data_IF_717691645211
#
_entry.id   IF_717691645211
#
_cell.length_a   1.000
_cell.length_b   1.000
_cell.length_c   1.000
_cell.angle_alpha   90.00
_cell.angle_beta   90.00
_cell.angle_gamma   90.00
#
_symmetry.space_group_name_H-M   'P 1'
#
loop_
_entity.id
_entity.type
_entity.pdbx_description
1 polymer ?
#
# COMPACT_ATOMS: atom_id res chain seq x y z
N UNK A 1 30.47 -5.48 28.96
CA UNK A 1 29.52 -4.65 30.28
C UNK A 1 27.97 -5.07 30.65
N UNK A 2 28.03 -5.49 31.73
CA UNK A 2 26.58 -6.04 31.93
C UNK A 2 25.85 -5.04 32.50
N UNK A 3 24.48 -5.42 31.47
CA UNK A 3 23.07 -4.21 31.96
C UNK A 3 22.94 -5.25 33.08
N UNK A 4 22.87 -3.80 34.36
CA UNK A 4 21.94 -3.98 36.21
C UNK A 4 20.89 -3.94 35.43
N UNK A 5 19.95 -4.81 35.59
CA UNK A 5 18.17 -4.03 35.68
C UNK A 5 18.16 -4.04 37.57
N UNK A 6 17.98 -2.59 37.67
CA UNK A 6 17.59 -2.41 39.04
C UNK A 6 16.46 -1.89 39.27
N UNK A 7 15.54 -2.56 39.98
CA UNK A 7 13.87 -2.10 40.19
C UNK A 7 14.05 -1.07 41.52
N UNK A 8 13.32 0.13 41.01
CA UNK A 8 13.54 1.34 41.81
C UNK A 8 12.28 1.65 42.07
N UNK A 9 11.24 1.54 43.12
CA UNK A 9 9.82 1.57 43.32
C UNK A 9 9.98 3.28 43.55
N UNK A 10 9.26 4.13 42.70
CA UNK A 10 9.07 5.76 43.30
C UNK A 10 7.71 6.19 43.42
N UNK A 11 7.12 6.48 44.62
CA UNK A 11 6.28 7.01 45.08
C UNK A 11 5.48 8.10 44.30
N UNK A 12 4.69 8.41 43.89
CA UNK A 12 3.81 9.31 42.94
C UNK A 12 3.52 10.14 43.90
N UNK A 13 3.76 11.62 43.52
CA UNK A 13 3.33 12.71 43.24
C UNK A 13 2.72 13.84 41.63
N UNK A 14 1.53 13.60 42.31
CA UNK A 14 0.73 14.25 41.03
C UNK A 14 0.96 15.07 40.85
N UNK A 15 1.55 15.27 39.38
CA UNK A 15 1.89 16.03 38.71
C UNK A 15 0.61 15.60 37.44
N UNK A 16 0.12 16.51 36.96
CA UNK A 16 -0.65 16.04 35.71
C UNK A 16 0.74 15.85 34.35
N UNK A 17 0.33 14.64 34.06
CA UNK A 17 1.84 13.95 33.38
C UNK A 17 1.43 14.94 31.48
N UNK A 18 2.07 15.44 31.21
CA UNK A 18 2.05 16.57 30.24
C UNK A 18 3.19 15.61 29.68
N UNK A 19 2.19 15.15 28.24
CA UNK A 19 3.31 14.41 27.04
C UNK A 19 3.73 15.37 26.55
N UNK A 20 5.23 14.58 26.72
CA UNK A 20 6.39 15.66 25.79
C UNK A 20 6.88 14.84 24.95
N UNK A 21 7.78 15.80 23.90
CA UNK A 21 8.45 15.20 22.87
C UNK A 21 10.50 15.51 23.61
N UNK A 22 10.67 14.15 23.79
CA UNK A 22 12.60 14.32 24.13
C UNK A 22 12.91 14.03 23.16
N UNK A 23 13.89 15.18 22.36
CA UNK A 23 14.89 15.20 21.41
C UNK A 23 16.14 14.75 21.70
N UNK A 24 17.12 13.56 21.80
CA UNK A 24 18.03 12.92 21.84
C UNK A 24 19.19 14.15 21.13
N UNK A 25 20.42 13.78 21.24
CA UNK A 25 21.56 14.15 20.99
C UNK A 25 21.73 13.26 19.56
N UNK A 26 21.46 12.07 19.51
CA UNK A 26 21.35 11.24 18.61
C UNK A 26 20.55 11.74 17.60
N UNK A 27 19.32 12.23 17.44
CA UNK A 27 18.40 12.67 16.89
C UNK A 27 17.18 11.62 17.05
N UNK A 28 17.27 10.66 17.49
CA UNK A 28 15.88 10.25 18.01
C UNK A 28 15.58 11.05 18.59
N UNK A 29 14.03 10.50 18.39
CA UNK A 29 12.98 10.83 19.36
C UNK A 29 11.66 9.88 20.33
N UNK A 30 11.77 10.28 21.15
CA UNK A 30 11.04 9.55 22.59
C UNK A 30 9.59 10.38 22.96
N UNK A 31 8.28 10.20 22.66
CA UNK A 31 7.44 10.65 22.89
C UNK A 31 6.51 9.71 24.32
N UNK A 32 6.33 10.54 25.18
CA UNK A 32 5.44 10.31 26.23
C UNK A 32 5.10 11.16 27.32
N UNK A 33 4.81 10.15 28.41
CA UNK A 33 5.02 11.35 30.42
C UNK A 33 6.44 11.41 30.09
N UNK A 34 7.06 12.75 31.04
CA UNK A 34 8.34 13.00 30.96
C UNK A 34 8.15 13.34 32.46
N UNK A 35 9.12 12.59 33.26
CA UNK A 35 9.56 12.80 34.81
C UNK A 35 10.92 13.13 34.83
N UNK A 36 11.50 14.47 35.34
CA UNK A 36 12.78 14.25 35.55
C UNK A 36 13.63 13.76 37.12
N UNK A 37 13.87 12.98 36.54
CA UNK A 37 14.81 12.10 37.95
C UNK A 37 16.19 13.04 38.44
N UNK A 38 17.24 12.30 39.59
CA UNK A 38 18.51 12.98 39.96
C UNK A 38 19.67 12.59 38.11
N UNK A 39 19.28 11.31 37.76
CA UNK A 39 20.02 11.26 36.74
C UNK A 39 19.59 11.59 35.13
N UNK A 40 18.25 12.29 35.14
CA UNK A 40 18.06 12.59 33.68
C UNK A 40 16.72 12.43 33.74
N UNK A 41 15.97 11.82 32.92
CA UNK A 41 14.57 11.74 32.56
C UNK A 41 13.91 10.25 32.49
N UNK A 42 12.60 9.82 33.06
CA UNK A 42 11.99 8.94 32.93
C UNK A 42 10.76 9.37 31.74
N UNK A 43 10.36 8.39 30.99
CA UNK A 43 9.90 8.71 29.29
C UNK A 43 8.67 7.54 29.52
N UNK A 44 7.31 7.34 30.08
CA UNK A 44 6.56 6.48 29.86
C UNK A 44 5.87 6.49 28.47
N UNK A 45 6.34 5.58 27.81
CA UNK A 45 5.63 5.12 26.43
C UNK A 45 4.86 4.44 26.62
N UNK A 46 3.72 4.42 25.82
CA UNK A 46 2.44 2.98 25.08
C UNK A 46 3.44 1.65 24.92
N UNK A 47 5.14 1.62 25.17
CA UNK A 47 5.86 0.51 25.27
C UNK A 47 6.45 -0.07 26.17
N UNK A 48 6.32 0.91 26.87
CA UNK A 48 6.94 1.16 28.38
C UNK A 48 7.74 1.83 29.04
N UNK A 49 8.57 1.95 30.37
CA UNK A 49 9.52 3.20 30.34
C UNK A 49 10.61 3.20 30.22
N UNK A 50 11.16 4.09 29.72
CA UNK A 50 12.61 4.92 29.37
C UNK A 50 13.15 5.63 30.32
N UNK A 51 14.62 5.68 30.46
CA UNK A 51 15.50 5.85 31.15
C UNK A 51 16.48 7.21 30.11
N UNK A 52 16.33 8.05 30.25
CA UNK A 52 17.67 8.73 29.26
C UNK A 52 18.34 9.25 30.50
N UNK A 53 19.63 9.58 30.26
CA UNK A 53 20.47 10.63 31.17
C UNK A 53 20.42 12.10 30.11
N UNK A 54 20.72 13.10 31.48
CA UNK A 54 20.19 14.67 31.21
C UNK A 54 21.55 14.51 30.25
N UNK A 55 22.53 14.08 29.87
CA UNK A 55 23.61 14.95 29.25
C UNK A 55 23.37 14.14 27.48
N UNK A 56 22.14 13.00 27.54
CA UNK A 56 21.94 12.67 26.38
C UNK A 56 20.91 13.27 25.78
N UNK A 57 20.06 14.38 26.52
CA UNK A 57 18.86 15.04 26.00
C UNK A 57 19.22 16.24 25.04
N UNK A 58 19.01 16.72 24.23
CA UNK A 58 19.18 17.99 23.42
C UNK A 58 18.47 18.82 23.93
N UNK A 59 16.85 18.14 23.30
CA UNK A 59 15.85 19.22 23.80
C UNK A 59 14.56 18.41 24.31
N UNK A 60 13.34 19.42 25.24
CA UNK A 60 12.34 18.58 25.16
C UNK A 60 11.40 19.34 25.21
N UNK A 61 10.56 19.24 24.10
CA UNK A 61 8.80 19.65 23.15
C UNK A 61 8.12 19.56 24.05
N UNK A 62 7.00 20.73 24.36
CA UNK A 62 5.62 20.14 24.75
C UNK A 62 5.16 19.45 23.58
N UNK A 63 4.33 17.69 23.70
CA UNK A 63 3.89 17.42 22.56
C UNK A 63 2.47 18.26 22.30
N UNK A 64 1.88 18.23 20.88
CA UNK A 64 0.83 18.91 20.87
C UNK A 64 0.24 17.67 20.26
N UNK A 65 -0.65 16.82 21.46
CA UNK A 65 -1.12 15.67 21.48
C UNK A 65 -2.77 15.77 21.02
N UNK A 66 -2.79 14.85 19.64
CA UNK A 66 -4.10 15.06 18.90
C UNK A 66 -5.48 15.39 19.65
N UNK A 67 -5.63 14.80 21.02
CA UNK A 67 -6.73 15.06 21.74
C UNK A 67 -7.03 17.13 22.00
N UNK A 68 -6.05 17.41 22.76
CA UNK A 68 -6.00 18.95 22.57
C UNK A 68 -6.11 19.97 21.40
N UNK A 69 -5.76 19.13 20.35
CA UNK A 69 -5.93 19.67 19.22
C UNK A 69 -7.39 19.68 18.27
N UNK A 70 -8.22 18.53 19.11
CA UNK A 70 -9.23 17.98 19.09
C UNK A 70 -10.08 19.25 19.75
N UNK A 71 -9.74 19.56 21.02
CA UNK A 71 -10.97 20.39 21.57
C UNK A 71 -10.41 22.05 21.65
N UNK A 72 -9.58 22.40 20.74
CA UNK A 72 -8.97 23.61 19.98
C UNK A 72 -9.76 23.49 18.72
N UNK A 73 -10.16 22.71 17.88
CA UNK A 73 -11.14 22.42 16.70
C UNK A 73 -12.50 22.60 17.01
N UNK A 74 -12.69 21.78 18.07
CA UNK A 74 -14.45 22.07 18.58
C UNK A 74 -14.29 23.72 18.86
N UNK A 75 -13.76 24.13 19.85
CA UNK A 75 -13.93 25.85 19.86
C UNK A 75 -13.97 26.62 18.83
N UNK A 76 -13.31 25.91 18.01
CA UNK A 76 -13.30 27.44 16.55
C UNK A 76 -14.17 27.15 16.00
N UNK A 77 -15.38 26.78 16.31
CA UNK A 77 -16.28 26.23 14.96
C UNK A 77 -17.61 26.33 15.94
N UNK A 78 -18.49 27.01 14.81
CA UNK A 78 -19.98 26.07 15.43
C UNK A 78 -20.07 24.88 15.77
N UNK A 79 -20.80 24.80 16.99
CA UNK A 79 -21.14 22.80 16.69
C UNK A 79 -22.65 23.35 16.05
N UNK A 80 -23.55 23.81 15.56
CA UNK A 80 -25.05 23.50 15.05
C UNK A 80 -24.26 23.69 13.49
N UNK A 81 -23.32 23.96 12.84
CA UNK A 81 -22.98 23.74 12.19
C UNK A 81 -22.40 22.20 11.32
N UNK A 82 -23.16 21.44 10.43
CA UNK A 82 -23.34 20.04 10.26
C UNK A 82 -21.65 20.09 9.50
N UNK A 83 -21.37 20.74 8.29
CA UNK A 83 -20.21 20.72 7.62
C UNK A 83 -18.71 21.01 8.26
N UNK A 84 -18.96 22.45 9.71
CA UNK A 84 -17.85 22.92 10.07
C UNK A 84 -17.27 21.53 11.43
N UNK A 85 -18.65 20.36 11.60
CA UNK A 85 -18.80 19.32 12.65
C UNK A 85 -17.77 18.43 11.88
N UNK A 86 -18.56 17.56 11.13
CA UNK A 86 -18.17 17.17 10.28
C UNK A 86 -16.30 17.19 9.54
N UNK A 87 -15.79 18.21 9.81
CA UNK A 87 -14.61 19.03 8.96
C UNK A 87 -13.56 18.22 10.44
N UNK A 88 -13.79 18.67 11.41
CA UNK A 88 -13.62 18.22 12.94
C UNK A 88 -13.41 16.41 13.12
N UNK A 89 -14.43 15.61 12.85
CA UNK A 89 -14.70 14.61 12.70
C UNK A 89 -13.53 13.33 11.57
N UNK A 90 -13.33 14.18 10.61
CA UNK A 90 -13.15 13.38 9.54
C UNK A 90 -11.44 13.98 10.34
N UNK A 91 -11.14 14.97 10.38
CA UNK A 91 -9.57 15.13 10.44
C UNK A 91 -9.27 14.38 11.90
N UNK A 92 -10.16 14.33 13.51
CA UNK A 92 -10.23 13.15 14.36
C UNK A 92 -9.30 11.93 13.62
N UNK A 93 -10.61 11.23 12.79
CA UNK A 93 -9.96 10.06 11.98
C UNK A 93 -8.64 9.68 11.25
N UNK A 94 -7.93 11.24 10.84
CA UNK A 94 -7.09 11.19 10.35
C UNK A 94 -5.87 10.73 11.38
N UNK A 95 -6.39 11.57 12.47
CA UNK A 95 -5.34 11.64 13.73
C UNK A 95 -5.52 10.01 14.44
N UNK A 96 -6.37 9.06 14.27
CA UNK A 96 -6.53 8.01 14.69
C UNK A 96 -7.46 8.10 16.45
N UNK A 97 -7.90 9.14 16.32
CA UNK A 97 -8.96 9.64 17.66
C UNK A 97 -10.44 8.67 16.92
N UNK A 98 -10.75 7.48 17.40
CA UNK A 98 -11.57 6.70 16.56
C UNK A 98 -13.15 7.06 17.35
N UNK A 99 -13.07 7.08 18.92
CA UNK A 99 -14.09 7.10 19.54
C UNK A 99 -14.76 8.64 19.30
N UNK A 100 -13.83 9.66 19.80
CA UNK A 100 -14.15 11.00 19.48
C UNK A 100 -14.59 11.43 17.96
N UNK A 101 -14.38 10.82 16.94
CA UNK A 101 -14.67 11.05 15.56
C UNK A 101 -15.99 10.29 15.39
N UNK A 102 -16.08 9.13 16.19
CA UNK A 102 -17.66 8.48 15.79
C UNK A 102 -18.66 9.15 16.63
N UNK A 103 -18.67 9.72 17.66
CA UNK A 103 -19.27 10.75 18.63
C UNK A 103 -19.38 12.32 17.76
N UNK A 104 -18.58 12.68 17.20
CA UNK A 104 -18.67 13.75 16.44
C UNK A 104 -19.70 13.47 14.98
N UNK A 105 -19.34 12.23 14.45
CA UNK A 105 -20.10 12.01 13.13
C UNK A 105 -21.34 11.86 13.42
N UNK A 106 -21.79 10.95 14.27
CA UNK A 106 -23.25 10.92 15.19
C UNK A 106 -24.21 12.34 15.41
N UNK A 107 -23.33 13.46 16.09
CA UNK A 107 -23.95 14.96 16.09
C UNK A 107 -23.96 15.34 14.73
N UNK A 108 -23.30 15.22 13.82
CA UNK A 108 -23.51 15.53 11.88
C UNK A 108 -24.58 15.00 11.68
N UNK A 109 -25.07 13.29 11.37
CA UNK A 109 -26.31 13.10 11.33
C UNK A 109 -27.12 13.45 11.87
N UNK A 110 -27.35 13.49 13.38
CA UNK A 110 -28.17 14.21 14.09
C UNK A 110 -29.03 15.82 13.46
N UNK A 111 -27.75 16.58 12.99
CA UNK A 111 -27.94 17.91 12.57
C UNK A 111 -27.97 17.87 10.72
N UNK A 112 -28.04 16.94 10.26
CA UNK A 112 -28.10 16.41 8.86
C UNK A 112 -28.16 15.00 8.41
N UNK A 113 -29.22 14.15 8.88
CA UNK A 113 -29.52 12.99 8.10
C UNK A 113 -29.01 12.27 7.11
N UNK A 114 -28.81 13.35 5.94
CA UNK A 114 -29.16 12.85 4.79
C UNK A 114 -27.27 13.27 4.59
N UNK A 115 -26.34 13.39 5.01
CA UNK A 115 -25.16 13.98 4.93
C UNK A 115 -24.55 12.60 4.49
N UNK A 116 -24.21 12.00 3.52
CA UNK A 116 -23.57 10.77 2.91
C UNK A 116 -22.31 10.57 3.33
N UNK A 117 -21.43 11.77 3.23
CA UNK A 117 -20.25 12.03 3.64
C UNK A 117 -20.12 10.98 5.23
N UNK A 118 -20.98 11.44 5.86
CA UNK A 118 -20.57 11.21 7.36
C UNK A 118 -21.49 10.18 7.43
N UNK A 119 -22.32 9.63 6.59
CA UNK A 119 -22.59 7.83 7.04
C UNK A 119 -21.75 7.14 6.67
N UNK A 120 -20.68 7.38 5.51
CA UNK A 120 -19.85 6.63 4.76
C UNK A 120 -18.73 6.85 6.16
N UNK A 121 -18.51 7.56 6.60
CA UNK A 121 -17.19 7.68 7.51
C UNK A 121 -17.62 7.17 8.69
N UNK A 122 -18.55 7.10 8.93
CA UNK A 122 -18.94 6.78 10.44
C UNK A 122 -18.96 5.05 10.39
N UNK A 123 -19.48 4.64 9.46
CA UNK A 123 -19.48 3.10 8.82
C UNK A 123 -18.28 1.93 8.88
N UNK A 124 -17.24 3.27 8.37
CA UNK A 124 -15.70 3.20 8.39
C UNK A 124 -15.43 3.10 9.66
N UNK A 125 -15.21 4.12 10.98
CA UNK A 125 -15.04 4.32 12.04
C UNK A 125 -15.42 3.11 12.73
N UNK A 126 -16.84 2.89 12.82
CA UNK A 126 -17.43 1.73 13.30
C UNK A 126 -17.19 0.49 13.53
N UNK A 127 -16.43 0.06 11.96
CA UNK A 127 -15.61 -1.17 11.37
C UNK A 127 -14.27 -1.09 12.05
N UNK A 128 -13.55 -0.59 12.65
CA UNK A 128 -12.41 0.20 13.05
C UNK A 128 -12.56 0.23 14.86
N UNK A 129 -13.70 0.65 15.15
CA UNK A 129 -13.97 0.61 16.78
C UNK A 129 -14.28 -1.00 17.17
N UNK A 130 -14.99 -2.01 16.54
CA UNK A 130 -15.36 -3.05 16.21
C UNK A 130 -14.02 -4.19 16.19
N UNK A 131 -13.44 -3.73 15.52
CA UNK A 131 -11.96 -4.46 15.30
C UNK A 131 -11.06 -3.93 15.93
N UNK A 132 -11.23 -3.34 17.25
CA UNK A 132 -10.03 -2.97 18.53
C UNK A 132 -11.09 -3.83 19.91
N UNK A 133 -12.03 -4.25 20.26
CA UNK A 133 -13.10 -4.57 21.42
C UNK A 133 -12.27 -6.21 20.89
N UNK A 134 -11.88 -6.76 22.35
CA UNK A 134 -11.73 -7.79 22.69
C UNK A 134 -13.06 -8.52 22.33
N UNK A 135 -13.38 -9.84 22.44
CA UNK A 135 -14.17 -10.34 21.94
C UNK A 135 -14.43 -11.65 22.92
N UNK A 136 -15.70 -11.99 23.96
CA UNK A 136 -15.57 -12.59 25.02
C UNK A 136 -16.35 -14.13 24.70
N UNK A 137 -15.55 -15.48 25.21
CA UNK A 137 -15.38 -16.67 24.44
C UNK A 137 -17.26 -17.10 24.74
N UNK A 138 -17.43 -17.56 23.76
CA UNK A 138 -18.85 -18.28 23.28
C UNK A 138 -18.57 -20.03 23.03
N UNK A 139 -19.04 -20.90 24.08
CA UNK A 139 -18.64 -22.16 23.63
C UNK A 139 -18.89 -22.59 22.36
N UNK A 140 -18.83 -24.44 22.35
CA UNK A 140 -18.72 -24.81 21.58
C UNK A 140 -19.86 -25.26 20.47
N UNK A 141 -19.96 -24.58 19.95
CA UNK A 141 -20.75 -25.40 18.38
C UNK A 141 -19.78 -25.47 17.33
N UNK A 142 -19.95 -26.84 16.21
CA UNK A 142 -19.39 -27.15 15.94
C UNK A 142 -19.25 -26.40 14.56
N UNK A 143 -18.73 -25.63 14.16
CA UNK A 143 -18.37 -24.71 12.81
C UNK A 143 -16.51 -24.76 12.21
N UNK A 144 -16.24 -25.38 12.15
CA UNK A 144 -14.45 -25.38 11.48
C UNK A 144 -14.57 -23.69 11.20
N UNK A 145 -13.83 -23.28 11.81
CA UNK A 145 -13.88 -21.47 11.40
C UNK A 145 -12.26 -21.77 11.01
N UNK A 146 -11.85 -22.37 9.83
CA UNK A 146 -10.58 -22.05 9.40
C UNK A 146 -9.61 -21.14 10.17
N UNK A 147 -8.62 -20.74 10.55
CA UNK A 147 -7.92 -19.84 11.29
C UNK A 147 -7.24 -18.80 9.86
N UNK A 148 -8.06 -17.66 9.97
CA UNK A 148 -7.60 -16.59 8.96
C UNK A 148 -7.46 -15.06 9.56
N UNK A 149 -6.64 -14.41 9.93
CA UNK A 149 -5.55 -14.35 9.43
C UNK A 149 -4.79 -13.71 9.78
N UNK A 150 -3.54 -13.70 10.54
CA UNK A 150 -2.24 -12.68 10.79
C UNK A 150 -2.43 -11.46 9.94
N UNK A 151 -2.31 -10.11 10.19
CA UNK A 151 -2.55 -8.74 9.76
C UNK A 151 -1.56 -8.61 9.29
N UNK A 152 -1.14 -8.57 7.81
CA UNK A 152 0.16 -8.41 7.00
C UNK A 152 0.73 -7.19 7.54
N UNK A 153 1.49 -7.15 8.16
CA UNK A 153 2.25 -6.22 8.38
C UNK A 153 2.58 -5.21 7.14
N UNK A 154 2.43 -4.37 7.43
CA UNK A 154 2.35 -2.98 6.40
C UNK A 154 4.23 -3.10 5.73
N UNK A 155 4.93 -2.95 6.04
CA UNK A 155 6.58 -2.92 5.75
C UNK A 155 6.47 -4.57 4.64
N UNK A 156 5.67 -5.23 4.77
CA UNK A 156 5.63 -6.75 3.70
C UNK A 156 4.78 -6.42 2.25
N UNK A 157 4.06 -5.51 2.65
CA UNK A 157 3.49 -4.34 1.53
C UNK A 157 4.31 -3.64 0.61
N UNK A 158 4.20 -3.49 -0.88
CA UNK A 158 4.21 -2.19 -1.62
C UNK A 158 3.91 -0.96 -0.91
N UNK A 159 4.65 -0.22 -1.16
CA UNK A 159 4.55 1.62 -0.51
C UNK A 159 3.17 2.08 -1.57
N UNK A 160 2.64 3.05 -1.49
CA UNK A 160 1.72 3.74 -2.07
C UNK A 160 1.95 4.10 -3.68
N UNK A 161 3.25 4.76 -3.32
CA UNK A 161 3.84 5.40 -4.27
C UNK A 161 4.43 4.39 -5.51
N UNK A 162 4.80 3.30 -5.20
CA UNK A 162 5.22 2.28 -6.05
C UNK A 162 4.00 1.81 -6.38
N UNK A 163 2.74 1.78 -5.81
CA UNK A 163 1.18 1.38 -6.59
C UNK A 163 1.07 2.27 -7.66
N UNK A 164 1.17 3.88 -7.61
CA UNK A 164 1.11 4.45 -8.32
C UNK A 164 1.97 4.48 -9.41
N UNK A 165 2.84 3.87 -8.99
CA UNK A 165 4.08 3.57 -10.37
C UNK A 165 3.55 2.62 -11.18
N UNK A 166 3.42 1.35 -10.33
CA UNK A 166 3.05 0.24 -11.55
C UNK A 166 1.43 0.79 -12.22
N UNK A 167 0.43 1.95 -11.91
CA UNK A 167 -1.01 2.17 -12.29
C UNK A 167 -0.31 2.88 -13.41
N UNK A 168 0.57 3.22 -13.34
CA UNK A 168 1.02 4.88 -14.36
C UNK A 168 1.22 4.35 -15.69
N UNK A 169 2.56 2.79 -14.97
CA UNK A 169 3.28 2.33 -16.36
C UNK A 169 2.14 1.02 -16.92
N UNK A 170 1.16 0.82 -16.17
CA UNK A 170 0.11 -0.02 -17.08
C UNK A 170 -0.82 0.59 -17.61
N UNK A 171 -1.21 1.99 -17.44
CA UNK A 171 -2.11 2.88 -17.97
C UNK A 171 -2.09 2.54 -19.27
N UNK A 172 -3.50 2.79 -20.25
CA UNK A 172 -4.07 2.97 -21.47
C UNK A 172 -4.70 3.78 -21.67
N UNK A 173 -4.57 4.34 -22.99
CA UNK A 173 -5.14 5.59 -23.60
C UNK A 173 -6.86 5.60 -24.13
N UNK A 174 -7.10 4.27 -23.51
CA UNK A 174 -8.51 3.98 -23.30
C UNK A 174 -8.98 4.26 -21.67
N UNK A 175 -8.35 4.17 -20.67
CA UNK A 175 -8.52 4.08 -19.43
C UNK A 175 -9.42 5.51 -19.08
N UNK A 176 -10.48 5.23 -18.14
CA UNK A 176 -11.26 6.45 -17.81
C UNK A 176 -10.76 6.44 -16.34
N UNK A 177 -9.88 6.39 -16.08
CA UNK A 177 -9.24 7.07 -14.15
C UNK A 177 -8.99 8.53 -14.01
N UNK A 178 -9.11 9.15 -13.06
CA UNK A 178 -8.84 10.00 -12.08
C UNK A 178 -7.00 10.12 -12.14
N UNK A 179 -6.35 10.93 -12.59
CA UNK A 179 -5.16 11.29 -12.82
C UNK A 179 -4.79 12.54 -11.67
N UNK A 180 -4.11 12.76 -10.78
CA UNK A 180 -3.93 13.76 -9.93
C UNK A 180 -2.20 13.84 -10.45
N UNK A 181 -2.09 15.54 -10.66
CA UNK A 181 -0.69 15.87 -11.36
C UNK A 181 -0.37 16.98 -9.71
N UNK A 182 0.82 16.19 -9.42
CA UNK A 182 1.43 17.48 -8.28
C UNK A 182 2.62 18.16 -8.58
N UNK A 183 2.70 18.68 -7.23
CA UNK A 183 3.89 20.01 -7.81
C UNK A 183 4.30 20.77 -9.06
N UNK A 184 2.87 20.76 -9.36
CA UNK A 184 3.04 21.47 -10.90
C UNK A 184 3.61 20.85 -12.05
N UNK A 185 3.19 19.50 -12.09
CA UNK A 185 4.49 18.40 -13.10
C UNK A 185 3.91 19.01 -14.19
N UNK A 186 2.38 19.40 -14.61
CA UNK A 186 2.50 19.74 -16.02
C UNK A 186 3.54 20.83 -16.42
N UNK A 187 3.67 21.86 -16.12
CA UNK A 187 3.81 22.83 -16.02
C UNK A 187 5.61 23.19 -16.22
N UNK A 188 5.94 22.34 -15.22
CA UNK A 188 7.59 21.83 -15.54
C UNK A 188 8.03 20.66 -17.02
N UNK A 189 7.22 20.26 -16.50
CA UNK A 189 7.09 19.55 -18.13
C UNK A 189 7.43 20.13 -19.25
N UNK A 190 5.66 20.81 -19.92
CA UNK A 190 6.51 22.04 -20.36
C UNK A 190 7.43 22.79 -20.99
N UNK A 191 7.92 23.60 -20.06
CA UNK A 191 8.98 24.08 -19.63
C UNK A 191 10.09 23.62 -20.41
N UNK A 192 10.40 22.18 -19.64
CA UNK A 192 11.40 21.23 -20.11
C UNK A 192 11.43 20.82 -21.30
N UNK A 193 10.17 21.00 -21.63
CA UNK A 193 10.08 20.05 -23.45
C UNK A 193 9.47 21.47 -24.49
N UNK A 194 9.77 22.81 -23.75
CA UNK A 194 9.45 23.77 -24.93
C UNK A 194 10.49 23.80 -26.41
N UNK A 195 9.94 23.95 -27.28
CA UNK A 195 10.21 23.19 -28.85
C UNK A 195 10.42 22.42 -29.54
N UNK A 196 10.11 20.83 -28.52
CA UNK A 196 10.02 19.65 -29.02
C UNK A 196 8.74 19.10 -29.57
N UNK A 197 8.64 18.52 -30.18
CA UNK A 197 7.10 17.79 -31.09
C UNK A 197 5.83 18.69 -30.72
N UNK A 198 4.80 18.54 -29.98
CA UNK A 198 3.16 19.06 -30.08
C UNK A 198 3.73 20.97 -29.41
N UNK A 199 4.61 20.53 -28.56
CA UNK A 199 5.23 21.63 -27.73
C UNK A 199 6.26 22.90 -28.34
N UNK A 200 6.73 22.59 -29.41
CA UNK A 200 7.06 22.81 -30.72
C UNK A 200 6.06 23.67 -31.68
N UNK A 201 5.00 23.70 -31.61
CA UNK A 201 3.59 24.24 -32.17
C UNK A 201 3.89 25.54 -31.50
N UNK A 202 2.67 26.51 -32.39
CA UNK A 202 2.35 27.76 -31.63
C UNK A 202 1.18 27.78 -30.71
N UNK A 203 0.43 26.65 -31.10
CA UNK A 203 -0.57 26.54 -30.25
C UNK A 203 -0.86 24.65 -28.89
N UNK A 204 0.72 24.73 -28.90
CA UNK A 204 1.13 23.13 -28.69
C UNK A 204 0.96 23.28 -27.17
N UNK A 205 1.38 24.06 -26.84
CA UNK A 205 0.83 24.07 -24.89
C UNK A 205 -0.47 24.07 -24.61
N UNK A 206 -1.34 24.99 -25.18
CA UNK A 206 -3.26 24.81 -25.33
C UNK A 206 -3.40 23.60 -25.69
N UNK A 207 -2.66 22.59 -26.54
CA UNK A 207 -2.85 21.85 -27.39
C UNK A 207 -3.07 20.53 -26.25
N UNK A 208 -1.70 20.74 -25.72
CA UNK A 208 -1.39 19.54 -24.59
C UNK A 208 -2.22 19.82 -23.30
N UNK A 209 -2.65 21.03 -22.97
CA UNK A 209 -3.41 21.28 -21.79
C UNK A 209 -5.10 20.65 -22.23
N UNK A 210 -5.22 20.90 -23.40
CA UNK A 210 -6.33 20.40 -23.42
C UNK A 210 -7.06 18.59 -23.96
N UNK A 211 -5.48 18.36 -24.03
CA UNK A 211 -6.30 16.97 -23.79
C UNK A 211 -6.53 15.86 -22.57
N UNK A 212 -6.84 14.89 -22.54
CA UNK A 212 -7.65 14.27 -21.32
C UNK A 212 -6.51 14.24 -20.36
N UNK A 213 -6.71 14.27 -18.90
CA UNK A 213 -5.43 13.80 -18.23
C UNK A 213 -4.77 12.46 -18.08
N UNK A 214 -5.55 11.39 -18.55
CA UNK A 214 -4.85 10.40 -19.26
C UNK A 214 -3.74 10.22 -20.49
N UNK A 215 -3.99 11.28 -21.35
CA UNK A 215 -3.54 11.53 -22.95
C UNK A 215 -2.45 12.31 -22.48
N UNK A 216 -2.59 13.23 -21.12
CA UNK A 216 -1.49 14.28 -20.78
C UNK A 216 -0.30 12.92 -19.91
N UNK A 217 -0.77 12.09 -18.91
CA UNK A 217 0.10 11.48 -18.79
C UNK A 217 0.99 10.19 -19.51
N UNK A 218 -0.06 9.69 -20.81
CA UNK A 218 0.86 8.71 -21.53
C UNK A 218 1.91 9.92 -22.28
N UNK A 219 1.96 11.27 -22.81
CA UNK A 219 2.61 12.10 -23.68
C UNK A 219 3.53 12.39 -22.93
N UNK A 220 3.57 13.05 -21.68
CA UNK A 220 4.99 12.89 -20.33
C UNK A 220 5.33 11.68 -21.01
N UNK A 221 4.89 10.61 -20.50
CA UNK A 221 5.67 8.93 -20.34
C UNK A 221 6.10 9.03 -21.70
N UNK A 222 5.78 9.03 -22.64
CA UNK A 222 6.36 8.87 -24.15
C UNK A 222 7.63 9.86 -24.50
N UNK A 223 7.24 11.42 -24.21
CA UNK A 223 8.86 11.94 -24.31
C UNK A 223 9.21 12.27 -23.41
N UNK A 224 9.37 11.63 -21.97
CA UNK A 224 10.67 11.52 -21.25
C UNK A 224 11.40 10.53 -21.19
N UNK A 225 12.30 10.25 -20.88
CA UNK A 225 13.47 9.01 -20.55
C UNK A 225 12.95 8.04 -19.29
N UNK A 226 12.92 6.97 -19.90
CA UNK A 226 11.99 6.27 -18.56
C UNK A 226 12.77 6.29 -16.92
N UNK A 227 13.93 6.48 -17.39
CA UNK A 227 15.09 6.84 -15.99
C UNK A 227 14.36 7.76 -15.36
N UNK A 228 13.92 8.96 -15.90
CA UNK A 228 13.56 10.30 -15.43
C UNK A 228 12.45 10.06 -14.36
N UNK A 229 12.67 10.06 -13.05
CA UNK A 229 11.71 10.31 -11.76
C UNK A 229 11.10 11.76 -11.72
N UNK A 230 11.57 12.24 -12.31
CA UNK A 230 11.08 13.87 -11.63
C UNK A 230 9.65 14.00 -12.31
N UNK A 231 9.37 13.64 -13.27
CA UNK A 231 7.71 14.39 -13.77
C UNK A 231 7.17 12.87 -13.12
N UNK A 232 7.46 11.60 -13.69
CA UNK A 232 6.93 10.45 -13.21
C UNK A 232 5.82 10.11 -11.72
N UNK A 233 7.18 10.41 -10.56
CA UNK A 233 6.66 10.43 -9.38
C UNK A 233 5.20 11.45 -8.72
N UNK A 234 5.29 12.50 -9.52
CA UNK A 234 4.26 13.07 -9.44
C UNK A 234 3.04 13.18 -10.30
N UNK A 235 3.01 12.08 -11.26
CA UNK A 235 1.56 11.65 -11.60
C UNK A 235 0.73 10.20 -11.38
N UNK A 236 -0.06 10.53 -10.52
CA UNK A 236 -0.81 9.43 -9.66
C UNK A 236 -1.98 9.14 -10.54
N UNK A 237 -1.98 7.93 -10.69
CA UNK A 237 -3.72 6.90 -11.22
C UNK A 237 -3.68 6.70 -9.93
N UNK A 238 -5.28 7.43 -9.93
CA UNK A 238 -5.76 7.40 -8.10
C UNK A 238 -6.73 6.02 -8.33
N UNK A 239 -6.84 5.48 -9.47
CA UNK A 239 -8.03 3.87 -9.28
C UNK A 239 -7.39 3.48 -10.21
N UNK A 240 -7.75 1.77 -10.15
CA UNK A 240 -7.05 0.77 -11.25
C UNK A 240 -7.55 0.87 -12.92
N UNK A 241 -6.55 0.79 -13.35
CA UNK A 241 -6.43 0.77 -15.00
C UNK A 241 -7.11 -0.51 -15.39
N UNK A 242 -7.74 -0.67 -16.47
CA UNK A 242 -8.58 -1.91 -17.10
C UNK A 242 -8.10 -3.36 -16.50
N UNK A 243 -6.64 -3.47 -16.91
CA UNK A 243 -5.98 -4.39 -16.66
C UNK A 243 -5.21 -4.66 -15.58
N UNK A 244 -5.44 -4.49 -14.23
CA UNK A 244 -5.61 -4.42 -13.11
C UNK A 244 -6.89 -4.32 -12.65
N UNK A 245 -7.92 -3.72 -12.66
CA UNK A 245 -9.13 -4.27 -12.52
C UNK A 245 -9.35 -5.68 -12.98
N UNK A 246 -9.28 -6.08 -14.03
CA UNK A 246 -9.41 -7.30 -14.34
C UNK A 246 -8.38 -8.44 -13.96
N UNK A 247 -7.19 -8.19 -13.28
CA UNK A 247 -6.17 -8.76 -12.69
C UNK A 247 -7.22 -8.96 -11.06
N UNK A 248 -7.63 -8.02 -10.56
CA UNK A 248 -8.29 -7.81 -9.47
C UNK A 248 -9.56 -8.68 -9.04
N UNK A 249 -10.33 -8.84 -10.33
CA UNK A 249 -11.46 -9.12 -10.23
C UNK A 249 -11.93 -10.50 -11.01
N UNK A 250 -10.90 -11.02 -11.59
CA UNK A 250 -10.84 -11.81 -12.39
C UNK A 250 -10.23 -13.25 -12.83
N UNK A 251 -8.38 -12.42 -12.47
CA UNK A 251 -7.45 -13.75 -12.54
C UNK A 251 -7.24 -13.78 -10.77
N UNK A 252 -7.13 -13.12 -10.04
CA UNK A 252 -6.65 -13.17 -8.58
C UNK A 252 -7.52 -14.14 -7.97
N UNK A 253 -9.01 -14.57 -8.57
CA UNK A 253 -9.26 -15.58 -7.67
C UNK A 253 -9.11 -17.02 -8.05
N UNK A 254 -8.73 -16.93 -9.35
CA UNK A 254 -8.06 -18.42 -9.52
C UNK A 254 -6.78 -18.28 -8.95
N UNK A 255 -5.84 -17.44 -9.35
CA UNK A 255 -4.50 -17.65 -8.75
C UNK A 255 -5.12 -17.60 -7.46
N UNK A 256 -5.62 -17.51 -6.29
CA UNK A 256 -5.96 -17.84 -5.00
C UNK A 256 -6.32 -19.22 -4.81
N UNK A 257 -7.23 -19.45 -5.51
CA UNK A 257 -7.77 -20.94 -5.24
C UNK A 257 -6.27 -22.11 -5.83
N UNK A 258 -6.04 -21.52 -6.90
CA UNK A 258 -5.09 -22.87 -7.38
C UNK A 258 -3.46 -22.99 -6.70
N UNK A 259 -3.37 -21.48 -6.69
CA UNK A 259 -1.74 -21.25 -6.32
C UNK A 259 -1.30 -20.41 -4.67
N UNK A 260 -2.29 -19.38 -4.46
CA UNK A 260 -2.20 -18.83 -3.08
C UNK A 260 -2.66 -19.16 -1.75
N UNK A 261 -3.13 -20.52 -1.99
CA UNK A 261 -3.98 -20.98 -0.77
C UNK A 261 -3.37 -20.87 0.30
N UNK A 262 -3.41 -21.29 1.64
CA UNK A 262 -3.28 -20.88 2.97
C UNK A 262 -1.97 -22.32 2.79
N UNK A 263 -2.02 -23.23 2.22
CA UNK A 263 -1.49 -24.57 2.64
C UNK A 263 -0.34 -24.66 0.90
N UNK A 264 -0.64 -23.83 0.36
CA UNK A 264 0.61 -23.76 -1.08
C UNK A 264 1.49 -22.32 -0.88
N UNK A 265 1.32 -21.58 -1.73
CA UNK A 265 1.81 -20.17 -1.78
C UNK A 265 1.67 -18.68 -0.69
N UNK A 266 0.41 -19.31 -0.27
CA UNK A 266 -0.24 -17.83 0.47
C UNK A 266 0.02 -17.97 1.69
N UNK A 267 0.55 -19.26 2.33
CA UNK A 267 0.45 -19.41 3.80
C UNK A 267 1.40 -18.79 4.50
N UNK A 268 1.72 -18.56 5.71
CA UNK A 268 2.76 -17.90 6.48
C UNK A 268 3.89 -18.37 6.63
N UNK A 269 3.65 -20.10 6.90
CA UNK A 269 4.63 -21.32 7.37
C UNK A 269 4.74 -21.44 5.96
N UNK A 270 4.74 -21.49 5.30
CA UNK A 270 5.15 -21.94 3.51
C UNK A 270 6.45 -22.49 3.30
N UNK A 271 7.22 -23.25 3.13
CA UNK A 271 8.69 -23.50 2.99
C UNK A 271 8.57 -23.28 1.45
N UNK A 272 9.75 -22.44 0.80
CA UNK A 272 10.08 -21.71 -0.64
C UNK A 272 10.39 -20.62 -0.30
N UNK A 273 10.72 -19.87 -1.59
CA UNK A 273 11.35 -18.46 -1.74
C UNK A 273 10.20 -18.04 -2.61
N UNK A 274 9.01 -18.40 -3.21
CA UNK A 274 7.44 -18.01 -3.84
C UNK A 274 6.73 -17.68 -2.47
N UNK A 275 6.29 -16.49 -2.10
CA UNK A 275 5.21 -16.66 -1.83
C UNK A 275 4.28 -15.24 -1.98
N UNK A 276 2.71 -15.38 -1.88
CA UNK A 276 2.08 -14.29 -2.08
C UNK A 276 0.97 -14.21 -0.91
N UNK A 277 0.30 -12.88 -1.15
CA UNK A 277 -0.76 -12.61 0.26
C UNK A 277 -2.00 -12.75 0.21
N UNK A 278 -2.07 -14.11 1.09
CA UNK A 278 -3.67 -14.20 0.75
C UNK A 278 -4.70 -13.70 1.99
N UNK A 279 -5.04 -12.23 1.36
CA UNK A 279 -5.55 -11.19 2.53
C UNK A 279 -6.33 -10.26 1.33
N UNK A 280 -7.75 -9.84 1.58
CA UNK A 280 -8.84 -9.41 0.90
C UNK A 280 -8.17 -8.15 -0.20
N UNK A 281 -8.73 -8.64 -1.10
CA UNK A 281 -7.93 -7.60 -2.48
C UNK A 281 -8.55 -6.33 -2.83
N UNK A 282 -9.75 -5.67 -1.82
CA UNK A 282 -10.11 -4.93 -1.45
C UNK A 282 -8.97 -3.69 -1.15
N UNK A 283 -8.08 -4.12 -0.54
CA UNK A 283 -6.45 -3.31 -0.40
C UNK A 283 -6.04 -3.44 -1.64
N UNK A 284 -5.43 -2.11 -2.13
CA UNK A 284 -4.66 -1.20 -3.38
C UNK A 284 -2.91 -2.41 -3.03
N UNK A 285 -2.85 -2.26 -1.95
CA UNK A 285 -1.22 -2.54 -1.55
C UNK A 285 -1.35 -3.77 -1.70
N UNK A 286 -2.20 -4.84 -0.73
CA UNK A 286 -2.03 -6.56 -1.18
C UNK A 286 -2.17 -6.82 -2.40
N UNK A 287 -3.34 -5.99 -3.43
CA UNK A 287 -3.30 -6.57 -5.00
C UNK A 287 -2.09 -6.33 -6.23
N UNK A 288 -1.75 -5.03 -5.80
CA UNK A 288 -0.86 -4.75 -6.68
C UNK A 288 1.21 -5.57 -6.06
N UNK A 289 1.23 -5.32 -4.42
CA UNK A 289 2.14 -6.37 -4.22
C UNK A 289 2.02 -8.09 -5.10
N UNK A 290 0.76 -8.58 -4.64
CA UNK A 290 0.84 -9.96 -5.66
C UNK A 290 1.00 -9.65 -6.99
N UNK A 291 0.48 -8.54 -7.55
CA UNK A 291 0.29 -8.90 -9.15
C UNK A 291 2.31 -7.90 -9.11
N UNK A 292 3.11 -7.51 -8.42
CA UNK A 292 4.54 -7.19 -8.61
C UNK A 292 5.30 -8.47 -8.39
N UNK A 293 4.84 -9.31 -7.21
CA UNK A 293 5.58 -10.20 -6.78
C UNK A 293 5.31 -11.46 -8.41
N UNK A 294 4.47 -11.71 -8.93
CA UNK A 294 3.97 -12.34 -10.20
C UNK A 294 4.94 -11.93 -11.23
N UNK A 295 4.78 -11.13 -11.42
CA UNK A 295 5.54 -10.18 -12.37
C UNK A 295 7.33 -10.23 -12.72
N UNK A 296 7.82 -10.15 -11.11
CA UNK A 296 9.21 -9.86 -10.63
C UNK A 296 9.55 -11.66 -10.73
N UNK A 297 9.13 -12.59 -9.90
CA UNK A 297 9.72 -13.55 -10.04
C UNK A 297 9.93 -14.50 -10.87
N UNK A 298 10.85 -14.80 -11.21
CA UNK A 298 12.15 -15.76 -11.93
C UNK A 298 12.70 -17.18 -11.48
N UNK A 299 12.20 -18.00 -12.53
CA UNK A 299 13.25 -19.32 -11.61
C UNK A 299 13.47 -19.88 -12.84
N UNK A 300 14.98 -20.31 -13.15
CA UNK A 300 15.13 -21.27 -14.04
C UNK A 300 15.28 -20.25 -15.52
N UNK A 301 15.59 -19.53 -15.33
CA UNK A 301 15.42 -18.25 -16.55
C UNK A 301 14.28 -17.84 -17.02
N UNK A 302 13.19 -18.87 -16.32
CA UNK A 302 11.56 -18.32 -16.43
C UNK A 302 11.05 -17.47 -15.42
N UNK A 303 10.15 -16.73 -16.32
CA UNK A 303 9.38 -15.32 -15.69
C UNK A 303 8.04 -16.58 -15.38
N UNK A 304 7.46 -16.03 -14.37
CA UNK A 304 6.03 -16.25 -13.45
C UNK A 304 5.19 -15.43 -14.34
N UNK A 305 4.84 -14.63 -14.67
CA UNK A 305 4.83 -14.05 -15.97
C UNK A 305 5.96 -14.08 -17.09
N UNK A 306 5.29 -14.51 -18.42
CA UNK A 306 6.27 -14.13 -19.41
C UNK A 306 5.39 -13.07 -20.05
N UNK A 307 5.48 -11.73 -20.76
CA UNK A 307 4.50 -11.14 -21.69
C UNK A 307 4.50 -11.55 -22.80
N UNK A 308 6.15 -11.97 -23.16
CA UNK A 308 6.43 -11.81 -24.93
C UNK A 308 5.69 -13.92 -25.37
N UNK A 309 5.55 -14.37 -24.45
CA UNK A 309 5.17 -16.02 -24.43
C UNK A 309 3.81 -16.61 -23.34
N UNK A 310 2.81 -15.67 -23.17
CA UNK A 310 1.88 -16.00 -22.64
C UNK A 310 1.50 -17.68 -21.75
N UNK A 311 1.13 -18.07 -23.17
CA UNK A 311 1.08 -19.42 -22.66
C UNK A 311 1.88 -20.03 -21.95
N UNK A 312 3.36 -19.75 -22.19
CA UNK A 312 4.50 -20.23 -21.56
C UNK A 312 5.00 -19.60 -20.32
N UNK A 313 3.79 -18.82 -20.06
CA UNK A 313 3.86 -18.31 -18.37
C UNK A 313 4.11 -19.67 -17.46
N UNK A 314 5.17 -19.47 -16.63
CA UNK A 314 4.88 -21.08 -15.35
C UNK A 314 3.84 -20.22 -14.62
N UNK A 315 3.12 -19.27 -14.17
CA UNK A 315 1.91 -19.39 -13.63
C UNK A 315 0.51 -20.23 -14.25
N UNK A 316 0.74 -20.15 -15.56
CA UNK A 316 -0.37 -20.83 -16.55
C UNK A 316 0.58 -22.41 -16.69
N UNK A 317 1.60 -22.72 -17.08
CA UNK A 317 2.28 -24.26 -17.08
C UNK A 317 2.12 -25.24 -15.46
N UNK A 318 2.27 -24.43 -14.76
CA UNK A 318 2.42 -24.70 -13.47
C UNK A 318 1.07 -25.35 -13.04
N UNK A 319 0.32 -24.96 -13.93
CA UNK A 319 -1.30 -25.36 -12.75
C UNK A 319 -2.22 -26.36 -14.03
N UNK A 320 -1.60 -26.70 -15.35
CA UNK A 320 -1.73 -27.48 -16.26
C UNK A 320 -1.07 -29.04 -15.64
N UNK A 321 -1.97 -29.96 -15.90
CA UNK A 321 -1.87 -31.54 -15.49
C UNK A 321 -0.29 -31.28 -16.11
N UNK A 322 0.46 -32.21 -15.64
CA UNK A 322 1.70 -32.81 -16.03
C UNK A 322 2.09 -33.49 -17.24
N UNK A 323 1.20 -34.07 -17.97
CA UNK A 323 1.76 -34.44 -19.12
C UNK A 323 1.31 -33.68 -20.40
N UNK A 324 0.84 -32.43 -19.99
CA UNK A 324 -0.07 -31.26 -21.18
C UNK A 324 1.54 -30.56 -20.65
N UNK A 325 1.74 -29.53 -19.17
CA UNK A 325 2.74 -28.61 -19.11
C UNK A 325 4.12 -29.02 -19.37
N UNK A 326 4.68 -28.29 -20.06
CA UNK A 326 5.73 -27.91 -20.36
C UNK A 326 7.03 -28.12 -19.16
N UNK A 327 7.83 -29.45 -19.47
CA UNK A 327 8.41 -29.68 -18.00
C UNK A 327 9.52 -28.57 -17.61
N UNK A 328 9.78 -28.32 -17.86
CA UNK A 328 10.71 -26.82 -17.00
C UNK A 328 9.78 -26.11 -16.37
N UNK A 329 8.43 -26.10 -16.69
CA UNK A 329 7.20 -24.80 -16.22
C UNK A 329 6.10 -26.07 -15.43
N UNK A 330 6.62 -27.04 -15.50
CA UNK A 330 5.61 -27.95 -14.57
C UNK A 330 5.72 -27.28 -13.07
N UNK A 331 4.87 -28.13 -11.85
CA UNK A 331 4.82 -27.82 -10.71
C UNK A 331 5.60 -28.74 -9.54
N UNK A 332 6.84 -27.94 -9.56
CA UNK A 332 8.27 -28.55 -8.80
C UNK A 332 8.04 -29.49 -7.94
N UNK A 333 7.14 -29.64 -7.32
CA UNK A 333 6.75 -30.83 -5.76
C UNK A 333 5.76 -31.70 -6.07
N UNK A 334 4.74 -31.81 -7.11
CA UNK A 334 3.99 -32.51 -6.83
C UNK A 334 2.79 -31.52 -7.96
N UNK A 335 2.07 -32.93 -9.15
CA UNK A 335 1.40 -32.44 -9.58
C UNK A 335 0.10 -31.60 -8.78
N UNK A 336 -0.56 -30.82 -9.34
CA UNK A 336 -1.59 -30.05 -8.79
C UNK A 336 -3.28 -31.15 -8.86
N UNK A 337 -3.83 -31.79 -7.76
CA UNK A 337 -4.34 -32.34 -7.35
C UNK A 337 -5.92 -31.88 -6.85
N UNK A 338 -6.74 -31.39 -7.42
CA UNK A 338 -7.34 -31.31 -8.75
C UNK A 338 -6.52 -29.91 -9.83
N UNK A 339 -6.37 -30.03 -11.16
CA UNK A 339 -4.99 -29.26 -11.75
C UNK A 339 -5.87 -27.96 -11.73
N UNK A 340 -5.49 -26.82 -11.51
CA UNK A 340 -5.79 -25.94 -12.26
C UNK A 340 -6.55 -25.66 -13.35
N UNK A 341 -6.02 -26.07 -14.06
CA UNK A 341 -6.94 -25.99 -15.92
C UNK A 341 -6.62 -27.19 -16.36
N UNK A 342 -7.76 -27.54 -17.14
CA UNK A 342 -8.12 -29.01 -17.23
C UNK A 342 -6.97 -28.76 -18.90
N UNK A 343 -6.72 -28.15 -19.42
CA UNK A 343 -5.67 -27.96 -20.83
C UNK A 343 -6.03 -26.53 -21.17
N UNK A 344 -4.94 -26.37 -22.53
CA UNK A 344 -4.54 -24.83 -22.67
C UNK A 344 -5.58 -23.89 -23.45
N UNK A 345 -6.80 -25.15 -23.40
CA UNK A 345 -8.54 -24.38 -24.03
C UNK A 345 -9.12 -24.21 -22.93
N UNK A 346 -9.06 -24.74 -21.68
CA UNK A 346 -9.63 -24.02 -20.52
C UNK A 346 -9.88 -22.88 -20.51
N UNK A 347 -11.43 -21.88 -19.79
CA UNK A 347 -11.99 -20.74 -19.70
C UNK A 347 -10.93 -19.95 -19.01
N UNK A 348 -10.18 -20.83 -18.07
CA UNK A 348 -9.03 -19.95 -16.71
C UNK A 348 -8.00 -19.82 -17.62
N UNK A 349 -7.88 -20.62 -17.95
CA UNK A 349 -6.47 -20.71 -19.28
C UNK A 349 -6.38 -19.22 -19.95
N UNK A 350 -7.40 -19.28 -20.59
CA UNK A 350 -7.64 -18.59 -21.73
C UNK A 350 -7.66 -17.50 -21.33
N UNK A 351 -8.15 -16.87 -20.54
CA UNK A 351 -8.54 -15.55 -19.58
C UNK A 351 -7.36 -15.02 -19.05
N UNK A 352 -6.75 -15.68 -18.24
CA UNK A 352 -5.36 -15.60 -17.52
C UNK A 352 -4.45 -15.35 -19.00
N UNK A 353 -4.30 -16.63 -19.74
CA UNK A 353 -3.47 -15.61 -21.25
C UNK A 353 -3.57 -14.22 -21.46
N UNK A 354 -4.85 -13.91 -22.05
CA UNK A 354 -5.36 -12.82 -22.26
C UNK A 354 -5.28 -11.47 -21.62
N UNK A 355 -5.53 -12.07 -20.46
CA UNK A 355 -5.01 -11.08 -19.59
C UNK A 355 -3.44 -10.64 -19.82
N UNK A 356 -2.72 -11.50 -19.50
CA UNK A 356 -1.32 -11.36 -19.99
C UNK A 356 -0.72 -10.58 -21.09
N UNK A 357 -1.66 -10.84 -21.87
CA UNK A 357 -1.51 -9.94 -23.68
C UNK A 357 -1.99 -8.67 -23.48
N UNK A 358 -2.95 -8.61 -22.24
CA UNK A 358 -3.31 -7.17 -21.99
C UNK A 358 -2.50 -6.02 -21.84
N UNK A 359 -1.14 -6.82 -20.64
CA UNK A 359 -0.15 -6.07 -20.04
C UNK A 359 0.14 -5.15 -21.26
N UNK A 360 0.84 -3.75 -21.04
CA UNK A 360 1.98 -3.08 -21.58
C UNK A 360 3.20 -3.75 -21.68
N UNK A 361 3.30 -3.66 -23.36
CA UNK A 361 4.35 -4.06 -23.76
C UNK A 361 4.96 -3.28 -24.49
N UNK A 362 6.20 -2.99 -24.71
CA UNK A 362 7.57 -4.23 -24.35
C UNK A 362 7.70 -3.18 -22.35
N UNK A 363 7.35 -4.34 -21.59
CA UNK A 363 8.01 -4.33 -20.09
C UNK A 363 9.46 -3.90 -20.12
N UNK A 364 9.95 -2.79 -20.46
CA UNK A 364 11.38 -2.45 -20.91
C UNK A 364 11.99 -2.12 -19.55
N UNK A 365 13.44 -2.50 -19.58
CA UNK A 365 14.03 -2.40 -18.23
C UNK A 365 14.43 -1.43 -17.63
N UNK A 366 13.86 -0.63 -16.84
CA UNK A 366 14.59 -1.54 -15.88
C UNK A 366 12.91 -1.99 -14.81
N UNK A 367 11.89 -2.26 -15.56
CA UNK A 367 10.57 -2.45 -15.52
C UNK A 367 9.99 -1.37 -14.71
N UNK A 368 8.74 -1.54 -13.83
CA UNK A 368 8.37 -1.22 -13.07
C UNK A 368 9.18 0.07 -11.57
N UNK A 369 10.52 0.24 -11.32
CA UNK A 369 11.04 0.69 -10.23
C UNK A 369 10.85 0.60 -9.35
N UNK A 370 10.30 -0.27 -8.84
CA UNK A 370 9.47 -0.33 -7.09
C UNK A 370 10.43 -0.87 -6.32
N UNK A 371 10.54 -0.59 -5.08
CA UNK A 371 11.62 -0.84 -4.12
C UNK A 371 10.92 -1.62 -3.17
N UNK A 372 11.02 -2.82 -3.34
CA UNK A 372 10.24 -3.85 -2.54
C UNK A 372 11.52 -5.22 -2.99
N UNK A 373 11.67 -5.65 -1.60
CA UNK A 373 12.44 -7.09 -1.53
C UNK A 373 11.35 -8.00 -1.76
N UNK A 374 11.18 -8.93 -2.52
CA UNK A 374 10.42 -9.84 -3.23
C UNK A 374 10.91 -11.19 -2.00
N UNK A 375 9.92 -11.61 -1.39
CA UNK A 375 9.85 -12.83 -0.33
C UNK A 375 10.83 -14.27 -0.90
N UNK A 376 12.04 -14.26 0.32
CA UNK A 376 13.01 -15.08 -0.03
C UNK A 376 13.87 -14.98 -1.47
N UNK A 377 13.81 -14.21 -2.18
CA UNK A 377 14.72 -13.70 -2.86
C UNK A 377 15.88 -12.20 -2.80
N UNK A 378 15.32 -11.46 -1.77
CA UNK A 378 15.38 -10.16 -0.86
C UNK A 378 15.66 -8.84 -2.48
N UNK A 379 15.85 -8.19 -2.51
CA UNK A 379 15.63 -7.01 -3.39
C UNK A 379 16.04 -7.74 -4.92
N UNK A 380 15.29 -7.37 -5.56
CA UNK A 380 15.59 -7.57 -7.38
C UNK A 380 17.01 -6.87 -7.31
N UNK A 381 18.00 -7.29 -7.83
CA UNK A 381 19.19 -6.33 -8.14
C UNK A 381 18.77 -5.08 -9.25
N UNK A 382 18.87 -4.67 -9.32
CA UNK A 382 18.53 -3.48 -10.16
C UNK A 382 19.12 -3.82 -11.80
N UNK A 383 18.35 -3.78 -12.34
CA UNK A 383 18.92 -3.99 -13.91
C UNK A 383 20.54 -3.15 -14.17
N UNK A 384 20.75 -3.89 -14.97
CA UNK A 384 23.01 -2.98 -14.76
C UNK A 384 22.06 -1.97 -16.28
N UNK A 385 22.46 -0.89 -15.69
CA UNK A 385 22.34 0.57 -16.45
C UNK A 385 22.88 0.19 -17.97
N UNK A 386 22.20 -0.30 -18.73
CA UNK A 386 22.24 0.14 -20.27
C UNK A 386 22.24 1.48 -20.23
N UNK A 387 23.55 1.78 -20.42
CA UNK A 387 23.20 4.10 -21.23
C UNK A 387 22.07 3.31 -22.14
N UNK A 388 22.08 4.79 -22.51
CA UNK A 388 21.16 5.12 -23.66
C UNK A 388 20.91 4.19 -24.63
N UNK A 389 19.65 3.52 -25.13
CA UNK A 389 19.49 3.21 -26.48
C UNK A 389 19.59 4.11 -27.34
N UNK A 390 20.99 4.08 -28.41
CA UNK A 390 21.03 4.76 -29.48
C UNK A 390 19.66 4.57 -30.36
#
# INVERSE_FOLDING_TARGET
GLLIVAIVAAIAVGAVAEHKVVTLKTGQRLTGEVTKTKDGYEIKTPRGTVVVAASQVLRIDKAVVPADELKRRLDRIDQSNAEALFGVANWAWEKKLLAESLDLLNKVLKLKPDHENAALLKRLVEIALAAQKPRPPVGPTTRVTTTMGSRIHPSKLLKMDDVYRIRLLELRGSDRVPIEFRNKVLDEFIEANRGEDKLAERRGERDFRALRPVRQALYILDHTDRSDTRFRKNILVKKDPAVMRTFRTRVWPIVQAGCASASCHGGAKTPGKFKLFNAPMADDRVAYTNFYILQAWTKSSRAMIDRDEPAQSRLLQSGLPDEIATRAASHSKKPLQPPVFRSTRDRKFRLIEKWIKSLRQPLLRPGYRVNYALPGLGKPKPAPDTGPLK
#
